data_IF_565031567984
#
_entry.id   IF_565031567984
#
_cell.length_a   1.000
_cell.length_b   1.000
_cell.length_c   1.000
_cell.angle_alpha   90.00
_cell.angle_beta   90.00
_cell.angle_gamma   90.00
#
_symmetry.space_group_name_H-M   'P 1'
#
loop_
_entity.id
_entity.type
_entity.pdbx_description
1 polymer ?
#
# COMPACT_ATOMS: atom_id res chain seq x y z
N UNK A 1 -25.33 -18.96 10.82
CA UNK A 1 -24.61 -19.82 10.24
C UNK A 1 -22.94 -20.16 10.87
N UNK A 2 -22.82 -20.79 11.54
CA UNK A 2 -21.87 -21.23 12.03
C UNK A 2 -20.10 -20.77 11.43
N UNK A 3 -19.21 -20.06 11.57
CA UNK A 3 -18.60 -19.96 10.98
C UNK A 3 -18.45 -19.16 9.90
N UNK A 4 -19.18 -18.14 9.76
CA UNK A 4 -20.13 -17.31 8.72
C UNK A 4 -19.36 -15.63 8.97
N UNK A 5 -18.91 -14.84 8.34
CA UNK A 5 -18.56 -13.63 9.23
C UNK A 5 -18.97 -12.52 7.88
N UNK A 6 -19.31 -11.34 7.88
CA UNK A 6 -19.61 -10.24 6.56
C UNK A 6 -18.73 -9.21 7.88
N UNK A 7 -18.21 -8.16 6.99
CA UNK A 7 -17.71 -7.04 7.32
C UNK A 7 -18.11 -6.01 6.06
N UNK A 8 -17.93 -4.74 6.69
CA UNK A 8 -18.30 -2.76 6.23
C UNK A 8 -16.93 -2.71 6.41
N UNK A 9 -16.25 -1.78 5.67
CA UNK A 9 -15.34 -1.01 5.83
C UNK A 9 -15.81 0.53 5.05
N UNK A 10 -16.11 1.32 6.05
CA UNK A 10 -15.72 2.61 5.16
C UNK A 10 -15.02 3.73 4.99
N UNK A 11 -14.23 4.00 4.03
CA UNK A 11 -13.20 5.29 4.25
C UNK A 11 -13.49 6.79 3.92
N UNK A 12 -13.31 7.80 4.31
CA UNK A 12 -13.21 8.59 3.54
C UNK A 12 -12.04 9.18 3.61
N UNK A 13 -11.79 9.69 2.25
CA UNK A 13 -10.28 10.23 2.21
C UNK A 13 -10.71 11.54 1.65
N UNK A 14 -9.24 12.56 2.26
CA UNK A 14 -9.33 13.61 1.91
C UNK A 14 -7.57 14.48 2.58
N UNK A 15 -7.44 15.57 1.49
CA UNK A 15 -6.02 15.57 2.01
C UNK A 15 -5.91 16.90 0.71
N UNK A 16 -4.51 18.25 1.03
CA UNK A 16 -4.07 19.16 0.09
C UNK A 16 -2.83 18.47 -0.55
N UNK A 17 -2.74 18.62 -1.89
CA UNK A 17 -1.38 18.45 -2.35
C UNK A 17 -1.37 19.66 -3.20
N UNK A 18 0.00 20.02 -2.93
CA UNK A 18 1.00 21.26 -3.42
C UNK A 18 1.65 20.74 -4.59
N UNK A 19 1.53 21.19 -5.58
CA UNK A 19 3.12 21.22 -6.36
C UNK A 19 3.60 22.63 -6.66
N UNK A 20 5.36 22.63 -6.73
CA UNK A 20 6.01 23.97 -6.59
C UNK A 20 6.85 23.69 -7.80
N UNK A 21 6.62 24.35 -9.07
CA UNK A 21 8.12 24.08 -9.67
C UNK A 21 8.48 25.47 -10.28
N UNK A 22 9.94 25.55 -9.91
CA UNK A 22 10.58 26.90 -10.44
C UNK A 22 11.43 26.36 -11.99
N UNK A 23 11.28 27.37 -12.77
CA UNK A 23 12.53 27.11 -13.79
C UNK A 23 12.90 28.26 -13.73
N UNK A 24 14.16 28.23 -13.45
CA UNK A 24 15.32 29.15 -13.43
C UNK A 24 16.47 28.42 -14.74
N UNK A 25 17.09 29.65 -15.31
CA UNK A 25 17.94 29.14 -16.57
C UNK A 25 19.14 30.78 -15.91
N UNK A 26 20.69 29.87 -16.07
CA UNK A 26 21.74 31.13 -16.02
C UNK A 26 21.41 32.15 -17.38
N UNK A 27 22.01 33.47 -16.90
CA UNK A 27 22.01 34.39 -18.12
C UNK A 27 20.44 34.75 -18.64
N UNK A 28 19.28 34.02 -17.88
CA UNK A 28 18.09 34.94 -17.71
C UNK A 28 17.60 35.56 -16.81
N UNK A 29 17.50 36.57 -16.42
CA UNK A 29 16.81 37.62 -15.55
C UNK A 29 15.57 37.64 -14.90
N UNK A 30 14.92 36.65 -15.38
CA UNK A 30 13.46 36.31 -14.99
C UNK A 30 13.04 34.49 -15.03
N UNK A 31 13.31 34.12 -13.72
CA UNK A 31 12.27 32.86 -13.76
C UNK A 31 10.92 32.93 -13.77
N UNK A 32 10.61 31.11 -13.84
CA UNK A 32 8.86 31.12 -14.01
C UNK A 32 8.70 30.31 -12.49
N UNK A 33 7.66 30.88 -12.02
CA UNK A 33 7.37 29.16 -10.74
C UNK A 33 5.76 28.93 -10.89
N UNK A 34 5.96 27.50 -11.17
CA UNK A 34 4.10 27.15 -10.94
C UNK A 34 3.79 26.54 -9.93
N UNK A 35 2.68 27.49 -9.09
CA UNK A 35 2.07 26.84 -7.80
C UNK A 35 1.28 26.22 -8.27
N UNK A 36 0.68 24.78 -8.05
CA UNK A 36 -0.64 23.72 -8.06
C UNK A 36 -1.01 23.54 -6.67
N UNK A 37 -2.07 24.21 -6.03
CA UNK A 37 -2.75 23.90 -4.90
C UNK A 37 -3.93 23.47 -4.92
N UNK A 38 -4.42 22.16 -4.40
CA UNK A 38 -5.64 21.37 -4.30
C UNK A 38 -5.94 20.65 -3.33
N UNK A 39 -6.86 20.51 -3.16
CA UNK A 39 -7.90 19.64 -2.07
C UNK A 39 -8.48 18.30 -2.85
N UNK A 40 -7.99 17.09 -2.51
CA UNK A 40 -8.36 15.90 -2.73
C UNK A 40 -9.54 15.25 -2.01
N UNK A 41 -10.51 15.29 -2.33
CA UNK A 41 -11.92 14.22 -1.25
C UNK A 41 -12.35 13.17 -2.09
N UNK A 42 -12.95 12.52 -1.05
CA UNK A 42 -13.39 11.14 -1.91
C UNK A 42 -13.92 10.17 -0.72
N UNK A 43 -14.71 8.80 -0.75
CA UNK A 43 -15.11 8.09 0.12
C UNK A 43 -15.34 6.94 -0.96
N UNK A 44 -14.94 5.70 0.06
CA UNK A 44 -14.99 4.07 -0.63
C UNK A 44 -15.51 2.78 0.56
N UNK A 45 -16.46 2.32 -0.27
CA UNK A 45 -16.92 1.10 0.55
C UNK A 45 -16.28 -0.22 0.41
N UNK A 46 -15.87 -0.96 1.57
CA UNK A 46 -15.24 -2.16 0.85
C UNK A 46 -16.22 -3.60 1.75
N UNK A 47 -16.71 -4.22 1.30
CA UNK A 47 -17.37 -5.34 2.07
C UNK A 47 -16.47 -6.44 1.62
N UNK A 48 -16.96 -7.39 2.93
CA UNK A 48 -15.92 -8.27 3.09
C UNK A 48 -16.66 -9.71 3.50
N UNK A 49 -16.69 -10.91 3.13
CA UNK A 49 -17.24 -12.10 3.90
C UNK A 49 -16.33 -13.43 4.33
N UNK A 50 -16.41 -13.58 4.81
CA UNK A 50 -15.60 -14.77 5.13
C UNK A 50 -16.42 -15.83 5.94
N UNK A 51 -15.63 -17.30 5.27
CA UNK A 51 -16.07 -18.60 6.28
C UNK A 51 -15.13 -19.65 6.61
N UNK A 52 -15.32 -20.12 7.50
CA UNK A 52 -14.15 -20.67 8.63
C UNK A 52 -15.50 -21.88 8.93
N UNK A 53 -14.25 -23.63 8.61
CA UNK A 53 -15.09 -24.75 8.80
C UNK A 53 -13.96 -25.21 9.17
N UNK A 54 -14.30 -26.59 9.89
CA UNK A 54 -13.45 -27.41 10.38
C UNK A 54 -13.47 -28.83 9.26
N UNK A 55 -12.71 -29.32 8.36
CA UNK A 55 -12.55 -30.41 7.74
C UNK A 55 -11.88 -31.57 8.61
N UNK A 56 -11.63 -31.92 9.34
CA UNK A 56 -11.24 -33.22 10.01
C UNK A 56 -11.07 -32.54 11.82
N UNK A 57 -10.88 -33.22 12.43
CA UNK A 57 -11.09 -32.71 13.92
C UNK A 57 -9.88 -31.73 14.49
N UNK A 58 -8.95 -31.63 13.83
CA UNK A 58 -8.32 -30.14 14.25
C UNK A 58 -7.61 -29.02 12.95
N UNK A 59 -8.29 -29.98 11.76
CA UNK A 59 -7.84 -29.13 10.30
C UNK A 59 -8.60 -28.19 10.13
N UNK A 60 -8.45 -26.56 10.08
CA UNK A 60 -9.65 -25.86 9.64
C UNK A 60 -9.30 -24.91 8.34
N UNK A 61 -10.25 -25.06 7.00
CA UNK A 61 -10.37 -24.11 6.31
C UNK A 61 -11.06 -22.73 6.35
N UNK A 62 -9.88 -21.73 5.74
CA UNK A 62 -10.57 -20.68 6.04
C UNK A 62 -11.23 -20.14 4.33
N UNK A 63 -12.26 -19.51 4.30
CA UNK A 63 -12.13 -18.75 2.61
C UNK A 63 -12.56 -17.39 2.67
N UNK A 64 -12.06 -16.71 1.67
CA UNK A 64 -12.65 -15.51 2.28
C UNK A 64 -12.54 -14.35 1.21
N UNK A 65 -13.24 -13.55 0.71
CA UNK A 65 -13.51 -12.65 -0.19
C UNK A 65 -13.76 -11.54 0.33
N UNK A 66 -13.04 -9.92 -0.49
CA UNK A 66 -13.80 -9.03 -0.48
C UNK A 66 -13.92 -8.00 -1.20
N UNK A 67 -14.28 -7.17 -1.24
CA UNK A 67 -14.88 -6.34 -2.53
C UNK A 67 -15.00 -4.59 -2.48
N UNK A 68 -14.10 -3.70 -2.96
CA UNK A 68 -13.55 -2.46 -2.63
C UNK A 68 -14.23 -1.93 -3.87
N UNK A 69 -15.80 -1.29 -3.66
CA UNK A 69 -16.99 -1.22 -4.71
C UNK A 69 -15.55 0.22 -5.64
N UNK A 70 -16.08 0.48 -6.33
CA UNK A 70 -15.50 1.74 -7.27
C UNK A 70 -15.54 3.04 -6.74
N UNK A 71 -14.61 4.06 -6.63
CA UNK A 71 -14.72 5.49 -6.28
C UNK A 71 -14.60 5.91 -7.01
N UNK A 72 -14.61 7.42 -7.15
CA UNK A 72 -14.42 8.76 -7.42
C UNK A 72 -13.21 9.61 -6.59
N UNK A 73 -11.84 10.02 -6.55
CA UNK A 73 -11.28 11.10 -5.91
C UNK A 73 -11.22 12.17 -6.75
N UNK A 74 -12.17 13.18 -6.67
CA UNK A 74 -12.09 14.79 -6.43
C UNK A 74 -11.25 15.60 -6.45
N UNK A 75 -10.09 16.14 -7.22
CA UNK A 75 -9.38 17.43 -6.58
C UNK A 75 -10.33 18.80 -7.16
N UNK A 76 -9.78 20.14 -6.51
CA UNK A 76 -10.46 20.92 -6.50
C UNK A 76 -9.41 22.21 -6.29
N UNK A 77 -8.84 22.78 -6.52
CA UNK A 77 -7.90 24.16 -6.64
C UNK A 77 -7.50 24.81 -7.19
N UNK A 78 -6.30 25.78 -7.57
CA UNK A 78 -5.50 26.77 -8.56
C UNK A 78 -4.50 26.52 -8.66
N UNK A 79 -4.37 26.92 -9.97
CA UNK A 79 -3.25 26.95 -10.38
C UNK A 79 -2.47 28.63 -10.85
N UNK A 80 -1.22 28.94 -10.55
CA UNK A 80 -1.31 30.11 -10.34
C UNK A 80 0.83 29.98 -11.07
N UNK A 81 0.86 30.10 -12.42
CA UNK A 81 1.60 30.57 -12.86
C UNK A 81 2.48 32.12 -13.20
N UNK A 82 3.46 32.08 -12.56
CA UNK A 82 4.28 33.66 -12.29
C UNK A 82 5.33 33.50 -13.00
N UNK A 83 6.13 34.83 -13.13
CA UNK A 83 7.56 35.45 -13.60
C UNK A 83 7.95 36.06 -11.97
N UNK A 84 9.22 35.81 -11.80
CA UNK A 84 10.24 36.03 -10.60
C UNK A 84 11.37 36.62 -11.53
N UNK A 85 11.72 37.28 -10.16
CA UNK A 85 13.33 37.63 -10.52
C UNK A 85 13.80 36.75 -8.87
N UNK A 86 15.36 36.57 -8.97
CA UNK A 86 15.98 35.80 -7.58
C UNK A 86 17.00 36.99 -7.67
N UNK A 87 17.31 37.54 -6.31
CA UNK A 87 18.16 38.13 -6.06
C UNK A 87 19.48 37.51 -5.45
N UNK A 88 20.49 38.19 -5.72
CA UNK A 88 21.39 37.36 -5.25
C UNK A 88 21.92 36.68 -3.84
N UNK A 89 20.84 36.87 -2.47
CA UNK A 89 20.46 36.34 -1.83
C UNK A 89 19.47 35.10 -1.95
N UNK A 90 19.05 35.05 -2.93
CA UNK A 90 18.72 33.73 -3.24
C UNK A 90 16.96 34.43 -3.10
N UNK A 91 16.68 35.48 -2.92
CA UNK A 91 15.18 35.52 -2.34
C UNK A 91 14.36 36.26 -3.66
N UNK A 92 13.43 35.44 -3.78
CA UNK A 92 12.29 35.03 -4.61
C UNK A 92 11.49 36.67 -4.66
N UNK A 93 11.43 37.01 -6.05
CA UNK A 93 10.56 38.75 -6.22
C UNK A 93 9.35 38.46 -7.14
N UNK A 94 8.49 38.38 -7.24
CA UNK A 94 7.34 38.01 -8.07
C UNK A 94 7.15 39.17 -8.79
N UNK A 95 6.85 39.07 -10.38
CA UNK A 95 6.56 40.27 -10.80
C UNK A 95 5.57 40.54 -11.75
N UNK A 96 5.21 39.41 -12.49
CA UNK A 96 3.86 39.53 -13.17
C UNK A 96 3.16 37.75 -12.97
N UNK A 97 1.74 38.08 -12.96
CA UNK A 97 0.74 37.02 -12.88
C UNK A 97 0.96 36.57 -14.88
N UNK A 98 1.65 35.06 -15.41
CA UNK A 98 1.15 34.77 -16.24
C UNK A 98 -0.14 34.25 -16.28
N UNK A 99 -0.71 33.30 -15.73
CA UNK A 99 -1.74 32.37 -15.89
C UNK A 99 -2.09 32.38 -14.42
N UNK A 100 -3.43 32.16 -14.14
CA UNK A 100 -4.42 31.96 -12.50
C UNK A 100 -5.62 31.37 -12.90
N UNK A 101 -5.54 30.13 -12.95
CA UNK A 101 -6.85 29.30 -12.73
C UNK A 101 -7.75 28.58 -12.04
N UNK A 102 -8.65 27.88 -12.01
CA UNK A 102 -9.07 26.46 -11.26
C UNK A 102 -8.11 25.84 -11.77
N UNK A 103 -8.24 24.71 -10.82
CA UNK A 103 -7.50 23.14 -11.28
C UNK A 103 -8.15 22.13 -10.70
N UNK A 104 -8.73 21.41 -11.62
CA UNK A 104 -9.45 20.29 -11.54
C UNK A 104 -9.03 18.86 -12.14
N UNK A 105 -9.05 17.66 -11.27
CA UNK A 105 -9.02 16.71 -11.90
C UNK A 105 -10.00 15.73 -10.98
N UNK A 106 -10.18 14.69 -11.79
CA UNK A 106 -10.49 13.15 -10.56
C UNK A 106 -9.91 12.07 -11.11
N UNK A 107 -9.65 11.17 -10.35
CA UNK A 107 -9.14 9.91 -10.37
C UNK A 107 -10.40 8.65 -9.86
N UNK A 108 -10.75 7.95 -10.94
CA UNK A 108 -11.92 7.16 -10.35
C UNK A 108 -11.00 5.57 -10.60
N UNK A 109 -11.36 4.97 -9.84
CA UNK A 109 -11.00 4.28 -9.00
C UNK A 109 -12.01 2.61 -9.40
N UNK A 110 -10.94 1.79 -10.06
CA UNK A 110 -12.36 0.37 -10.27
C UNK A 110 -12.54 -0.39 -9.45
N UNK A 111 -13.52 -1.58 -9.61
CA UNK A 111 -13.42 -2.32 -8.28
C UNK A 111 -12.29 -3.06 -7.94
N UNK A 112 -11.80 -2.90 -6.46
CA UNK A 112 -10.78 -3.89 -6.36
C UNK A 112 -11.74 -5.46 -5.45
N UNK A 113 -11.25 -6.14 -5.58
CA UNK A 113 -11.68 -8.08 -5.56
C UNK A 113 -10.56 -8.42 -4.61
N UNK A 114 -10.41 -8.87 -3.55
CA UNK A 114 -9.28 -9.83 -2.77
C UNK A 114 -9.92 -11.16 -2.82
N UNK A 115 -9.50 -12.31 -3.26
CA UNK A 115 -10.24 -13.79 -2.63
C UNK A 115 -8.86 -14.17 -1.73
N UNK A 116 -9.17 -15.31 -0.88
CA UNK A 116 -7.94 -15.94 0.14
C UNK A 116 -8.63 -17.30 0.35
N UNK A 117 -7.79 -18.15 0.27
CA UNK A 117 -8.14 -19.43 1.11
C UNK A 117 -6.79 -19.69 1.68
N UNK A 118 -7.03 -20.14 3.16
CA UNK A 118 -6.22 -21.15 3.21
C UNK A 118 -6.46 -22.03 4.50
N UNK A 119 -5.60 -22.68 5.10
CA UNK A 119 -5.60 -24.41 5.54
C UNK A 119 -4.55 -23.93 7.07
N UNK A 120 -5.05 -24.31 8.31
CA UNK A 120 -4.10 -24.35 9.57
C UNK A 120 -4.74 -25.37 10.06
N UNK A 121 -3.61 -25.53 11.46
CA UNK A 121 -4.33 -26.20 12.33
C UNK A 121 -4.40 -25.30 13.72
N UNK A 122 -5.16 -25.27 14.21
CA UNK A 122 -5.25 -24.04 15.25
C UNK A 122 -3.55 -24.47 16.20
N UNK A 123 -3.51 -23.26 16.50
CA UNK A 123 -1.95 -22.97 17.51
C UNK A 123 -0.66 -23.61 17.05
N UNK A 124 -0.88 -24.39 15.94
CA UNK A 124 0.11 -24.92 15.15
C UNK A 124 1.07 -24.65 14.16
N UNK A 125 -0.70 -24.41 12.92
CA UNK A 125 0.39 -23.91 11.74
C UNK A 125 -0.75 -23.19 10.66
N UNK A 126 -0.52 -22.36 10.22
CA UNK A 126 -1.73 -22.14 9.06
C UNK A 126 -0.64 -21.97 7.57
N UNK A 127 -1.39 -22.37 6.61
CA UNK A 127 -0.65 -21.80 5.20
C UNK A 127 -1.72 -20.96 4.31
N UNK A 128 -2.14 -19.83 3.54
CA UNK A 128 -2.75 -19.49 2.80
C UNK A 128 -2.06 -19.08 1.17
N UNK A 129 -3.22 -18.70 0.35
CA UNK A 129 -3.22 -17.98 -0.95
C UNK A 129 -4.35 -17.05 -0.87
N UNK A 130 -3.54 -15.73 -1.32
CA UNK A 130 -4.19 -14.87 -1.75
C UNK A 130 -4.49 -14.08 -3.24
N UNK A 131 -5.12 -13.60 -3.55
CA UNK A 131 -5.09 -13.14 -5.16
C UNK A 131 -5.87 -11.94 -4.63
N UNK A 132 -5.55 -10.74 -5.41
CA UNK A 132 -5.91 -9.38 -5.64
C UNK A 132 -5.41 -9.24 -7.02
N UNK A 133 -6.90 -8.09 -7.00
CA UNK A 133 -7.37 -8.02 -8.76
C UNK A 133 -7.55 -6.54 -8.92
N UNK A 134 -7.03 -5.16 -9.66
CA UNK A 134 -8.15 -4.23 -9.35
C UNK A 134 -7.59 -3.89 -11.15
N UNK A 135 -8.93 -3.21 -11.96
CA UNK A 135 -8.62 -2.74 -13.28
C UNK A 135 -7.87 -1.27 -13.33
N UNK A 136 -7.13 -1.02 -14.34
CA UNK A 136 -6.25 0.56 -14.82
C UNK A 136 -7.50 1.81 -13.90
N UNK A 137 -6.99 2.32 -13.49
CA UNK A 137 -7.27 3.52 -12.58
C UNK A 137 -7.13 4.40 -13.93
N UNK A 138 -8.45 5.42 -13.89
CA UNK A 138 -8.99 6.14 -15.10
C UNK A 138 -8.38 8.08 -14.10
N UNK A 139 -7.32 7.97 -14.78
CA UNK A 139 -7.49 9.78 -14.38
C UNK A 139 -8.06 10.57 -15.36
N UNK A 140 -8.20 12.06 -15.05
CA UNK A 140 -8.79 12.72 -15.66
C UNK A 140 -8.44 14.32 -15.31
N UNK A 141 -7.98 15.74 -15.81
CA UNK A 141 -7.98 16.92 -15.29
C UNK A 141 -6.13 16.67 -15.47
N UNK A 142 -6.17 17.62 -14.32
CA UNK A 142 -4.17 17.51 -14.24
C UNK A 142 -3.30 16.11 -13.87
N UNK A 143 -4.79 15.03 -13.39
CA UNK A 143 -4.02 13.76 -12.98
C UNK A 143 -3.83 13.23 -14.45
N UNK A 144 -4.34 13.08 -15.46
CA UNK A 144 -4.54 13.08 -16.67
C UNK A 144 -2.97 13.48 -17.54
N UNK A 145 -2.20 12.27 -16.48
CA UNK A 145 -0.55 12.16 -17.49
C UNK A 145 -0.87 11.77 -18.82
N UNK A 146 -1.33 12.09 -20.14
CA UNK A 146 -1.46 11.52 -21.15
C UNK A 146 0.15 11.30 -21.76
N UNK A 147 0.41 12.59 -21.69
CA UNK A 147 1.44 13.05 -22.48
C UNK A 147 2.97 12.08 -21.91
N UNK A 148 3.02 10.49 -21.91
CA UNK A 148 4.31 9.85 -22.64
C UNK A 148 4.76 9.13 -21.57
N UNK A 149 5.31 9.72 -19.95
CA UNK A 149 5.48 8.95 -19.05
C UNK A 149 5.43 8.17 -18.59
N UNK A 150 3.53 8.04 -18.11
CA UNK A 150 3.51 6.63 -17.41
C UNK A 150 1.48 6.72 -18.19
N UNK A 151 1.07 5.38 -17.83
CA UNK A 151 0.17 4.70 -17.81
C UNK A 151 -0.21 4.29 -16.45
N UNK A 152 -1.84 4.40 -16.17
CA UNK A 152 -2.22 3.16 -15.45
C UNK A 152 -2.41 1.58 -16.18
N UNK A 153 -2.39 0.62 -15.70
CA UNK A 153 -2.74 -0.32 -15.97
C UNK A 153 -3.06 -1.22 -15.37
N UNK A 154 -3.36 -2.69 -15.42
CA UNK A 154 -4.38 -3.21 -14.33
C UNK A 154 -3.16 -3.61 -13.34
N UNK A 155 -3.87 -4.00 -11.95
CA UNK A 155 -3.10 -4.06 -10.95
C UNK A 155 -3.36 -6.13 -10.41
N UNK A 156 -2.03 -6.60 -9.97
CA UNK A 156 -2.52 -7.73 -9.68
C UNK A 156 -1.32 -8.27 -8.88
N UNK A 157 -2.06 -8.85 -7.81
CA UNK A 157 -1.00 -9.36 -7.23
C UNK A 157 -1.44 -11.17 -6.13
N UNK A 158 -0.11 -11.77 -6.45
CA UNK A 158 -0.68 -13.12 -5.70
C UNK A 158 0.00 -13.14 -4.50
N UNK A 159 0.01 -13.66 -3.56
CA UNK A 159 0.74 -14.22 -2.35
C UNK A 159 0.12 -15.05 -1.30
N UNK A 160 1.28 -15.81 -0.93
CA UNK A 160 1.45 -16.85 -0.17
C UNK A 160 1.87 -16.84 1.13
N UNK A 161 1.12 -17.72 1.91
CA UNK A 161 2.62 -17.37 3.25
C UNK A 161 1.82 -18.10 4.18
N UNK A 162 2.49 -18.26 5.74
CA UNK A 162 2.09 -19.07 6.07
C UNK A 162 2.82 -18.90 7.55
N UNK A 163 2.25 -19.60 8.45
CA UNK A 163 3.58 -19.64 10.33
C UNK A 163 3.29 -21.26 10.53
N UNK A 164 4.44 -21.69 11.39
CA UNK A 164 4.39 -22.37 12.42
C UNK A 164 4.88 -22.55 13.37
N UNK A 165 4.30 -23.05 14.56
CA UNK A 165 4.61 -22.90 15.95
C UNK A 165 4.84 -24.59 16.44
N UNK A 166 6.30 -25.00 16.81
CA UNK A 166 6.61 -26.32 17.06
C UNK A 166 5.65 -26.67 18.21
N UNK A 167 5.86 -25.83 19.26
CA UNK A 167 4.99 -26.26 20.67
C UNK A 167 4.34 -25.11 21.27
N UNK A 168 3.33 -24.57 21.35
CA UNK A 168 3.14 -23.43 21.93
C UNK A 168 3.39 -23.50 23.47
N UNK A 169 2.64 -24.89 24.22
CA UNK A 169 2.57 -24.77 25.20
C UNK A 169 4.02 -25.55 26.47
N UNK A 170 5.47 -25.36 25.09
CA UNK A 170 6.57 -25.91 26.12
C UNK A 170 7.09 -24.92 27.26
N UNK A 171 7.05 -26.17 28.06
CA UNK A 171 8.03 -25.53 28.90
C UNK A 171 9.47 -25.63 29.08
N UNK A 172 10.23 -26.45 28.51
CA UNK A 172 11.44 -26.75 28.16
C UNK A 172 12.06 -26.12 27.27
N UNK A 173 11.61 -25.28 26.08
CA UNK A 173 12.31 -24.63 25.42
C UNK A 173 11.76 -23.71 25.03
N UNK A 174 12.17 -22.83 25.11
CA UNK A 174 11.59 -21.25 24.66
C UNK A 174 11.39 -21.20 22.73
N UNK A 175 12.20 -21.86 22.27
CA UNK A 175 12.05 -21.60 20.53
C UNK A 175 10.88 -22.95 20.02
N UNK A 176 10.15 -23.61 20.54
CA UNK A 176 9.42 -24.22 20.50
C UNK A 176 7.98 -23.27 20.71
N UNK A 177 8.14 -22.25 21.18
CA UNK A 177 7.09 -21.55 21.80
C UNK A 177 7.19 -20.53 20.52
N UNK A 178 7.76 -20.35 19.91
CA UNK A 178 8.32 -18.85 18.48
C UNK A 178 7.35 -19.10 17.36
N UNK A 179 6.87 -18.48 17.14
CA UNK A 179 6.35 -18.66 15.84
C UNK A 179 7.25 -18.40 14.29
N UNK A 180 7.32 -18.94 14.08
CA UNK A 180 8.08 -18.71 12.63
C UNK A 180 7.34 -18.73 11.36
N UNK A 181 7.47 -17.66 10.45
CA UNK A 181 6.60 -17.27 9.67
C UNK A 181 7.71 -16.87 8.12
N UNK A 182 6.57 -17.32 6.91
CA UNK A 182 6.94 -17.13 5.60
C UNK A 182 6.40 -16.82 4.58
N UNK A 183 6.75 -15.92 3.58
CA UNK A 183 5.91 -15.62 2.62
C UNK A 183 6.64 -15.47 1.75
N UNK A 184 5.49 -15.48 0.14
CA UNK A 184 6.05 -14.66 -0.98
C UNK A 184 5.18 -13.89 -1.34
N UNK A 185 5.12 -12.82 -2.28
CA UNK A 185 4.24 -12.23 -2.99
C UNK A 185 4.90 -12.10 -4.53
N UNK A 186 4.19 -11.77 -5.50
CA UNK A 186 4.20 -11.20 -6.22
C UNK A 186 3.47 -10.23 -7.06
N UNK A 187 3.51 -9.21 -7.44
CA UNK A 187 2.43 -7.96 -7.77
C UNK A 187 3.13 -7.28 -9.32
N UNK A 188 1.93 -7.08 -9.78
CA UNK A 188 2.02 -6.33 -11.06
C UNK A 188 1.16 -4.92 -10.07
N UNK A 189 2.03 -3.68 -10.42
CA UNK A 189 1.54 -2.60 -9.40
C UNK A 189 0.62 -1.75 -9.83
N UNK A 190 0.51 -2.39 -11.50
CA UNK A 190 -0.41 -1.44 -12.29
C UNK A 190 0.23 -0.36 -13.02
N UNK A 191 1.30 -0.16 -12.57
CA UNK A 191 1.91 1.22 -13.66
C UNK A 191 2.37 0.62 -14.85
N UNK A 192 2.29 1.27 -15.87
CA UNK A 192 3.15 1.37 -16.85
C UNK A 192 3.95 2.21 -17.42
N UNK A 193 5.35 1.87 -17.35
CA UNK A 193 6.18 3.42 -17.67
C UNK A 193 6.68 3.41 -18.81
N UNK A 194 7.10 4.57 -19.48
CA UNK A 194 7.97 4.66 -20.61
C UNK A 194 9.32 5.20 -20.05
N UNK A 195 10.40 4.36 -20.23
CA UNK A 195 11.48 4.63 -20.22
C UNK A 195 12.02 5.18 -21.17
N UNK A 196 11.78 5.42 -22.16
CA UNK A 196 12.86 6.11 -23.55
C UNK A 196 12.05 7.24 -24.07
N UNK A 197 12.22 8.18 -24.10
CA UNK A 197 11.71 9.40 -24.56
C UNK A 197 11.12 9.37 -25.55
N UNK A 198 10.15 9.96 -26.37
CA UNK A 198 9.75 9.47 -28.32
C UNK A 198 9.23 8.11 -28.26
N UNK A 199 9.20 7.28 -27.51
CA UNK A 199 9.10 5.60 -27.82
C UNK A 199 7.60 5.32 -27.08
N UNK A 200 6.82 4.82 -27.49
CA UNK A 200 5.19 4.45 -27.14
C UNK A 200 5.43 2.80 -26.71
N UNK A 201 6.94 2.62 -25.56
CA UNK A 201 7.01 1.08 -25.65
C UNK A 201 6.70 1.33 -23.86
N UNK A 202 5.37 1.03 -23.26
CA UNK A 202 4.96 0.89 -22.05
C UNK A 202 5.66 0.01 -21.13
N UNK A 203 5.90 -0.14 -19.87
CA UNK A 203 6.76 -1.26 -19.25
C UNK A 203 6.28 -1.35 -18.16
N UNK A 204 5.30 -2.09 -17.71
CA UNK A 204 4.92 -2.48 -16.27
C UNK A 204 6.09 -2.79 -15.16
N UNK A 205 5.73 -2.51 -14.03
CA UNK A 205 6.36 -2.07 -12.94
C UNK A 205 5.93 -3.20 -11.90
N UNK A 206 7.00 -4.82 -11.84
CA UNK A 206 6.67 -5.91 -11.12
C UNK A 206 7.63 -5.37 -9.70
N UNK A 207 6.65 -5.89 -8.55
CA UNK A 207 7.17 -6.26 -7.03
C UNK A 207 7.12 -7.35 -7.38
N UNK A 208 8.38 -8.54 -6.48
CA UNK A 208 8.61 -9.69 -6.25
C UNK A 208 9.03 -9.63 -4.74
N UNK A 209 8.45 -10.45 -3.72
CA UNK A 209 9.69 -10.07 -2.61
C UNK A 209 9.03 -11.57 -1.25
N UNK A 210 10.24 -11.46 -0.88
CA UNK A 210 10.38 -13.05 0.28
C UNK A 210 9.74 -12.65 1.80
N UNK A 211 9.70 -12.99 2.63
CA UNK A 211 9.42 -12.64 3.72
C UNK A 211 9.95 -13.86 4.69
N UNK A 212 10.25 -13.39 5.73
CA UNK A 212 10.57 -14.00 6.81
C UNK A 212 10.18 -13.60 8.45
N UNK A 213 10.17 -14.35 9.44
CA UNK A 213 9.21 -13.62 10.36
C UNK A 213 9.62 -14.58 11.79
N UNK A 214 9.73 -14.00 12.64
CA UNK A 214 9.79 -14.22 13.89
C UNK A 214 8.74 -13.85 15.34
N UNK A 215 8.04 -14.60 15.69
CA UNK A 215 6.86 -14.23 16.84
C UNK A 215 7.53 -14.55 17.87
N UNK A 216 8.30 -13.71 18.88
CA UNK A 216 8.79 -14.26 20.44
C UNK A 216 7.85 -13.58 20.98
N UNK A 217 7.31 -14.71 21.99
CA UNK A 217 6.75 -14.88 23.24
C UNK A 217 7.49 -13.81 24.18
N UNK A 218 6.98 -13.19 24.91
CA UNK A 218 7.35 -12.58 26.49
C UNK A 218 7.00 -12.55 27.15
N UNK A 219 6.76 -13.29 28.30
CA UNK A 219 7.32 -13.29 29.85
C UNK A 219 5.73 -14.45 29.53
N UNK A 220 4.76 -14.43 30.80
CA UNK A 220 3.84 -15.78 30.89
C UNK A 220 2.21 -15.48 30.34
N UNK A 221 2.21 -14.42 29.29
CA UNK A 221 0.81 -13.80 28.85
C UNK A 221 1.33 -13.14 27.43
N UNK A 222 0.75 -13.73 26.67
CA UNK A 222 -0.02 -12.65 24.96
C UNK A 222 0.87 -11.85 24.57
N UNK A 223 1.70 -11.49 24.97
CA UNK A 223 2.24 -10.39 24.32
C UNK A 223 3.59 -11.08 23.62
N UNK A 224 3.43 -10.27 22.42
CA UNK A 224 4.99 -10.99 21.44
C UNK A 224 5.78 -9.80 21.26
N UNK A 225 6.97 -10.11 21.11
CA UNK A 225 8.18 -9.29 19.80
C UNK A 225 7.87 -9.77 18.91
N UNK A 226 7.37 -9.07 17.50
CA UNK A 226 7.57 -9.79 16.12
C UNK A 226 8.86 -8.76 15.64
N UNK A 227 9.44 -9.71 15.13
CA UNK A 227 10.80 -9.52 13.74
C UNK A 227 10.13 -9.96 12.69
N UNK A 228 10.56 -8.99 11.40
CA UNK A 228 10.34 -9.44 10.20
C UNK A 228 11.65 -9.09 9.55
N UNK A 229 11.83 -9.54 8.46
CA UNK A 229 12.81 -9.49 7.39
C UNK A 229 12.24 -10.11 6.13
N UNK A 230 12.26 -8.62 5.48
CA UNK A 230 11.46 -8.91 3.97
C UNK A 230 12.58 -8.86 3.26
N UNK A 231 13.25 -9.26 1.57
CA UNK A 231 13.90 -8.86 0.80
C UNK A 231 12.69 -9.10 -0.59
N UNK A 232 13.23 -8.64 -1.50
CA UNK A 232 12.79 -8.48 -2.48
C UNK A 232 13.62 -7.46 -3.44
N UNK A 233 12.44 -7.37 -5.07
CA UNK A 233 13.06 -6.60 -5.98
C UNK A 233 11.61 -5.91 -6.85
N UNK A 234 11.43 -4.48 -7.22
CA UNK A 234 10.95 -4.03 -7.91
C UNK A 234 11.29 -2.91 -8.79
N UNK A 235 10.51 -3.26 -9.79
CA UNK A 235 10.90 -2.64 -11.54
C UNK A 235 11.51 -3.86 -12.47
N UNK A 236 12.17 -3.04 -13.43
CA UNK A 236 13.08 -4.00 -14.70
C UNK A 236 14.25 -3.45 -15.01
N UNK A 237 15.25 -3.72 -15.70
CA UNK A 237 16.22 -2.85 -16.52
C UNK A 237 15.59 -3.08 -17.92
N UNK A 238 14.83 -3.52 -18.62
CA UNK A 238 14.03 -3.58 -19.94
C UNK A 238 13.72 -1.90 -20.15
N UNK A 239 13.83 -1.12 -21.68
CA UNK A 239 13.33 -0.16 -21.91
C UNK A 239 13.85 0.74 -21.00
N UNK A 240 15.42 0.80 -20.76
CA UNK A 240 15.88 2.00 -20.01
C UNK A 240 15.59 2.12 -18.36
N UNK A 241 14.71 1.61 -18.19
CA UNK A 241 14.16 1.26 -16.20
C UNK A 241 15.36 0.60 -15.43
N UNK A 242 14.70 1.07 -14.62
CA UNK A 242 15.85 0.63 -13.03
C UNK A 242 14.82 -0.37 -12.48
N UNK A 243 15.59 -1.21 -12.09
CA UNK A 243 15.34 -2.48 -11.27
C UNK A 243 16.18 -2.12 -9.73
N UNK A 244 15.38 -2.19 -9.26
CA UNK A 244 15.67 -1.85 -7.18
C UNK A 244 15.72 -3.30 -6.36
N UNK A 245 16.55 -3.30 -5.96
CA UNK A 245 16.25 -4.21 -4.70
C UNK A 245 16.34 -3.50 -3.32
N UNK A 246 15.19 -4.39 -2.35
CA UNK A 246 15.11 -3.66 -1.08
C UNK A 246 15.34 -4.51 -0.32
N UNK A 247 15.60 -4.02 0.96
CA UNK A 247 15.64 -4.75 2.55
C UNK A 247 14.69 -4.20 3.33
N UNK A 248 13.60 -4.64 3.98
CA UNK A 248 12.90 -3.85 5.04
C UNK A 248 12.83 -4.95 6.15
N UNK A 249 12.94 -4.29 6.99
CA UNK A 249 13.21 -4.68 8.42
C UNK A 249 11.71 -4.15 9.13
N UNK A 250 11.03 -4.83 10.32
CA UNK A 250 9.65 -4.37 10.55
C UNK A 250 10.43 -5.29 12.17
N UNK A 251 10.13 -4.25 12.90
CA UNK A 251 9.92 -4.46 14.64
C UNK A 251 8.78 -3.79 14.78
N UNK A 252 8.05 -5.08 16.08
CA UNK A 252 6.29 -4.59 16.16
C UNK A 252 6.27 -5.70 17.38
N UNK A 253 5.98 -4.69 18.92
CA UNK A 253 5.44 -5.53 20.10
C UNK A 253 4.23 -4.85 19.98
N UNK A 254 3.96 -6.25 20.61
CA UNK A 254 2.24 -6.39 20.89
C UNK A 254 2.22 -6.71 22.30
N UNK A 255 1.75 -5.69 23.06
CA UNK A 255 1.30 -5.75 24.86
C UNK A 255 -0.16 -5.75 24.69
N UNK A 256 -0.19 -7.12 25.20
CA UNK A 256 -1.96 -7.92 26.26
C UNK A 256 -1.38 -7.74 27.48
N UNK A 257 -2.73 -6.77 28.15
CA UNK A 257 -2.35 -7.31 29.40
C UNK A 257 -4.02 -7.18 29.79
N UNK A 258 -4.64 -7.16 30.78
CA UNK A 258 -5.67 -7.26 31.80
C UNK A 258 -6.13 -5.83 32.48
N UNK A 259 -6.84 -4.67 31.97
CA UNK A 259 -6.95 -3.55 32.38
C UNK A 259 -7.61 -3.72 33.82
N UNK A 260 -8.28 -4.45 34.12
CA UNK A 260 -9.19 -4.60 35.17
C UNK A 260 -9.13 -5.85 35.71
N UNK A 261 -8.24 -6.11 36.77
CA UNK A 261 -7.91 -7.14 37.78
C UNK A 261 -9.46 -6.94 39.14
N UNK A 262 -10.43 -7.35 38.80
CA UNK A 262 -11.61 -6.87 39.86
C UNK A 262 -10.72 -7.35 41.58
N UNK A 263 -10.42 -7.10 42.32
CA UNK A 263 -10.10 -7.20 43.36
C UNK A 263 -10.70 -8.06 43.88
N UNK A 264 -10.49 -9.43 44.26
CA UNK A 264 -11.24 -10.42 45.68
C UNK A 264 -11.05 -9.72 46.90
N UNK A 265 -11.74 -9.05 47.81
CA UNK A 265 -12.15 -8.47 48.96
C UNK A 265 -12.60 -9.46 49.94
N UNK A 266 -11.39 -10.20 50.63
CA UNK A 266 -11.46 -11.49 51.45
C UNK A 266 -12.72 -11.11 52.64
#
# INVERSE_FOLDING_TARGET
>A
FKGFSVGLEADFLFGNIQNNVLNAREEVTLATKNIEDSNIRGGSVKLGAQYKTTITKDLNLHVGASFKLGNSLNSTGTENLYSLSIGASGFEQPRDTIFSGPLSANLKRPLETVLGIGLGKTNKWYAGVNYKTQDALVATGYFDNSAQSFQYGESNRVSAGGFFIPKINSITSYWQRVTYRGGLKFEKLGLLVNGTPGSNTFTSIDDFGISFGLGLPLGNRLSNLNLGFEYGKKGTTDNGLLEEKYVNFRLSLSLNDIWFKKRKID
#
